data_IF_110416149858
#
_entry.id   IF_110416149858
#
_cell.length_a   1.000
_cell.length_b   1.000
_cell.length_c   1.000
_cell.angle_alpha   90.00
_cell.angle_beta   90.00
_cell.angle_gamma   90.00
#
_symmetry.space_group_name_H-M   'P 1'
#
loop_
_entity.id
_entity.type
_entity.pdbx_description
1 polymer ?
#
# COMPACT_ATOMS: atom_id res chain seq x y z
N UNK A 1 22.11 1.00 -14.62
CA UNK A 1 21.23 0.55 -15.95
C UNK A 1 21.25 -0.96 -15.90
N UNK A 2 20.61 -1.43 -15.34
CA UNK A 2 20.48 -2.94 -15.30
C UNK A 2 19.19 -3.66 -14.50
N UNK A 3 18.11 -4.44 -15.00
CA UNK A 3 17.72 -5.27 -16.17
C UNK A 3 16.89 -6.24 -16.06
N UNK A 4 15.88 -5.34 -17.26
CA UNK A 4 14.21 -5.83 -16.98
C UNK A 4 14.31 -7.18 -17.71
N UNK A 5 14.26 -8.11 -17.21
CA UNK A 5 13.76 -9.24 -17.38
C UNK A 5 13.38 -9.90 -18.73
N UNK A 6 12.44 -9.12 -19.43
CA UNK A 6 11.48 -8.84 -20.60
C UNK A 6 13.00 -7.55 -21.50
N UNK A 7 13.34 -7.65 -22.79
CA UNK A 7 13.62 -7.17 -23.13
C UNK A 7 12.69 -6.88 -24.61
N UNK A 8 11.46 -7.05 -24.27
CA UNK A 8 10.65 -6.51 -25.52
C UNK A 8 9.85 -5.36 -25.00
N UNK A 9 9.71 -4.11 -24.61
CA UNK A 9 9.01 -2.74 -24.71
C UNK A 9 7.57 -3.10 -24.68
N UNK A 10 7.27 -3.68 -26.03
CA UNK A 10 5.59 -3.86 -25.63
C UNK A 10 5.11 -5.28 -25.24
N UNK A 11 5.66 -6.49 -24.65
CA UNK A 11 4.95 -7.29 -24.10
C UNK A 11 5.70 -7.02 -22.30
N UNK A 12 6.56 -6.32 -21.99
CA UNK A 12 6.45 -5.91 -20.51
C UNK A 12 5.20 -4.64 -20.25
N UNK A 13 4.69 -3.53 -21.47
CA UNK A 13 3.86 -2.95 -20.96
C UNK A 13 2.60 -3.40 -21.08
N UNK A 14 2.12 -4.60 -21.89
CA UNK A 14 0.68 -5.19 -22.01
C UNK A 14 0.66 -5.57 -20.83
N UNK A 15 1.52 -6.83 -20.67
CA UNK A 15 1.54 -7.59 -18.98
C UNK A 15 1.78 -6.63 -17.66
N UNK A 16 2.13 -4.72 -17.90
CA UNK A 16 1.92 -4.38 -16.35
C UNK A 16 0.39 -3.55 -17.01
N UNK A 17 -0.05 -3.55 -18.05
CA UNK A 17 -0.82 -3.05 -18.09
C UNK A 17 -2.23 -3.85 -17.54
N UNK A 18 -2.31 -5.24 -17.72
CA UNK A 18 -3.24 -6.56 -17.65
C UNK A 18 -2.69 -6.55 -16.10
N UNK A 19 -1.91 -6.49 -15.92
CA UNK A 19 -1.48 -7.15 -14.21
C UNK A 19 -2.18 -5.75 -13.32
N UNK A 20 -1.91 -4.62 -13.82
CA UNK A 20 -2.51 -3.17 -13.13
C UNK A 20 -3.87 -3.34 -12.84
N UNK A 21 -4.15 -3.73 -13.58
CA UNK A 21 -5.98 -4.04 -14.06
C UNK A 21 -6.73 -4.68 -13.02
N UNK A 22 -6.02 -5.77 -13.03
CA UNK A 22 -6.24 -7.24 -12.03
C UNK A 22 -6.58 -6.59 -10.71
N UNK A 23 -4.99 -5.90 -10.14
CA UNK A 23 -4.81 -5.63 -9.31
C UNK A 23 -5.36 -4.22 -8.62
N UNK A 24 -5.57 -3.73 -9.03
CA UNK A 24 -6.84 -2.26 -9.48
C UNK A 24 -8.02 -2.56 -9.10
N UNK A 25 -8.19 -3.48 -9.69
CA UNK A 25 -9.53 -4.20 -9.52
C UNK A 25 -9.75 -4.93 -7.60
N UNK A 26 -8.73 -5.54 -7.48
CA UNK A 26 -8.67 -6.35 -6.20
C UNK A 26 -8.31 -5.23 -5.11
N UNK A 27 -7.55 -4.47 -5.33
CA UNK A 27 -7.34 -3.35 -4.47
C UNK A 27 -8.80 -2.53 -3.78
N UNK A 28 -9.70 -1.98 -4.87
CA UNK A 28 -10.89 -1.25 -4.78
C UNK A 28 -12.33 -2.55 -4.24
N UNK A 29 -11.88 -3.24 -4.47
CA UNK A 29 -13.18 -4.67 -4.17
C UNK A 29 -12.76 -5.30 -2.55
N UNK A 30 -11.47 -5.70 -1.71
CA UNK A 30 -11.23 -6.12 -1.23
C UNK A 30 -9.68 -5.30 -0.27
N UNK A 31 -9.09 -5.09 -0.74
CA UNK A 31 -7.64 -3.77 -0.27
C UNK A 31 -6.76 -4.25 0.44
N UNK A 32 -6.94 -5.23 1.56
CA UNK A 32 -5.82 -5.83 1.96
C UNK A 32 -4.88 -6.64 1.24
N UNK A 33 -3.71 -6.59 1.49
CA UNK A 33 -2.17 -7.50 0.57
C UNK A 33 -2.13 -6.96 -0.44
N UNK A 34 -2.90 -5.95 -1.27
CA UNK A 34 -2.43 -5.03 -2.38
C UNK A 34 -0.99 -4.97 -2.70
N UNK A 35 -0.25 -4.51 -1.56
CA UNK A 35 0.76 -4.18 -1.96
C UNK A 35 1.86 -4.97 -1.41
N UNK A 36 1.38 -6.10 -0.80
CA UNK A 36 2.58 -7.66 -1.19
C UNK A 36 2.04 -8.17 -2.42
N UNK A 37 0.96 -8.30 -2.65
CA UNK A 37 0.81 -8.60 -4.40
C UNK A 37 1.52 -7.71 -5.30
N UNK A 38 1.37 -6.09 -5.67
CA UNK A 38 2.13 -5.87 -6.30
C UNK A 38 3.62 -5.87 -6.23
N UNK A 39 4.11 -6.09 -4.97
CA UNK A 39 5.61 -6.32 -4.61
C UNK A 39 5.97 -7.97 -5.41
N UNK A 40 5.06 -9.41 -5.12
CA UNK A 40 5.71 -9.82 -5.79
C UNK A 40 4.96 -9.76 -7.16
N UNK A 41 4.83 -9.17 -7.57
CA UNK A 41 4.48 -9.16 -9.16
C UNK A 41 5.64 -8.14 -9.74
N UNK A 42 6.46 -7.29 -9.13
CA UNK A 42 7.13 -6.42 -9.47
C UNK A 42 8.42 -7.01 -9.56
N UNK A 43 8.52 -7.67 -8.58
CA UNK A 43 10.02 -8.21 -8.56
C UNK A 43 9.87 -9.85 -8.93
N UNK A 44 8.76 -10.37 -8.64
CA UNK A 44 8.60 -11.71 -9.65
C UNK A 44 8.82 -11.84 -10.83
N UNK A 45 8.08 -11.06 -11.72
CA UNK A 45 7.33 -11.41 -13.05
C UNK A 45 8.14 -10.26 -13.81
N UNK A 46 8.58 -8.99 -13.41
CA UNK A 46 9.11 -8.00 -14.15
C UNK A 46 10.13 -7.89 -14.38
N UNK A 47 10.72 -8.27 -12.59
CA UNK A 47 12.61 -8.31 -12.62
C UNK A 47 12.63 -7.02 -11.77
N UNK A 48 11.98 -6.07 -10.98
CA UNK A 48 12.45 -4.86 -10.46
C UNK A 48 13.19 -5.21 -9.35
N UNK A 49 14.32 -4.82 -8.77
CA UNK A 49 14.79 -4.19 -7.51
C UNK A 49 14.13 -4.48 -5.90
N UNK A 50 13.91 -4.56 -5.27
CA UNK A 50 12.61 -4.83 -4.28
C UNK A 50 12.63 -3.51 -4.02
N UNK A 51 13.40 -2.69 -3.75
CA UNK A 51 13.26 -1.08 -3.47
C UNK A 51 12.69 -0.58 -4.74
N UNK A 52 13.30 -0.60 -6.03
CA UNK A 52 12.16 -0.19 -7.20
C UNK A 52 10.67 -0.58 -7.32
N UNK A 53 10.59 -1.82 -6.88
CA UNK A 53 9.21 -2.11 -6.69
C UNK A 53 8.62 -1.76 -5.54
N UNK A 54 8.88 -1.81 -4.29
CA UNK A 54 8.32 -1.03 -3.37
C UNK A 54 8.33 0.32 -3.76
N UNK A 55 8.85 1.18 -4.16
CA UNK A 55 8.37 2.31 -4.91
C UNK A 55 7.20 2.63 -6.00
N UNK A 56 7.69 1.72 -6.68
CA UNK A 56 6.34 1.66 -7.99
C UNK A 56 5.41 0.68 -7.27
N UNK A 57 5.00 0.13 -6.16
CA UNK A 57 4.03 0.25 -5.39
C UNK A 57 2.95 1.25 -4.64
N UNK A 58 4.31 1.76 -4.11
CA UNK A 58 3.64 2.96 -3.43
C UNK A 58 2.44 4.17 -4.44
N UNK A 59 3.61 4.16 -5.82
CA UNK A 59 2.86 4.63 -6.44
C UNK A 59 1.01 4.54 -7.24
N UNK A 60 1.44 3.25 -7.66
CA UNK A 60 0.35 2.16 -7.31
C UNK A 60 -0.85 2.47 -7.01
N UNK A 61 -0.70 1.93 -5.02
CA UNK A 61 -1.39 2.66 -4.36
C UNK A 61 -2.42 4.15 -4.37
N UNK A 62 -1.03 5.17 -4.77
CA UNK A 62 -1.60 6.32 -4.30
C UNK A 62 -2.53 6.84 -5.88
N UNK A 63 -2.72 6.07 -7.14
CA UNK A 63 -3.33 5.96 -7.80
C UNK A 63 -4.79 5.50 -7.93
N UNK A 64 -4.94 4.54 -7.23
CA UNK A 64 -5.96 3.85 -7.09
C UNK A 64 -6.71 4.33 -5.28
N UNK A 65 -6.15 4.65 -4.75
CA UNK A 65 -6.76 5.57 -3.69
C UNK A 65 -7.19 6.70 -4.51
N UNK A 66 -6.31 8.05 -5.20
CA UNK A 66 -7.03 8.95 -5.89
C UNK A 66 -7.97 8.58 -7.05
N UNK A 67 -8.35 7.73 -7.42
CA UNK A 67 -8.81 6.95 -8.60
C UNK A 67 -10.42 6.72 -7.41
N UNK A 68 -10.53 6.00 -6.06
CA UNK A 68 -11.27 6.15 -5.37
C UNK A 68 -11.48 7.14 -4.94
N UNK A 69 -11.30 8.58 -4.34
CA UNK A 69 -11.28 9.53 -4.02
C UNK A 69 -12.20 10.52 -5.54
N UNK A 70 -11.58 10.36 -6.10
CA UNK A 70 -12.47 11.28 -7.93
C UNK A 70 -14.00 10.23 -7.44
N UNK A 71 -13.89 9.01 -7.68
CA UNK A 71 -15.21 8.24 -7.71
C UNK A 71 -15.82 8.49 -6.56
N UNK A 72 -16.03 8.20 -5.14
CA UNK A 72 -16.20 8.62 -4.31
C UNK A 72 -17.14 10.08 -4.14
N UNK A 73 -16.09 10.86 -4.70
CA UNK A 73 -16.32 12.71 -4.87
C UNK A 73 -17.27 12.92 -5.55
N UNK A 74 -17.23 12.25 -6.69
CA UNK A 74 -18.50 12.08 -7.72
C UNK A 74 -19.84 11.68 -7.01
N UNK A 75 -19.61 10.85 -6.46
CA UNK A 75 -20.93 10.06 -5.94
C UNK A 75 -21.62 10.62 -4.50
N UNK A 76 -20.98 11.90 -4.01
CA UNK A 76 -21.56 12.58 -2.90
C UNK A 76 -21.07 12.05 -1.47
N UNK A 77 -20.21 10.51 -1.55
CA UNK A 77 -20.13 10.11 -0.25
C UNK A 77 -18.88 10.23 0.60
N UNK A 78 -18.10 11.83 -0.25
CA UNK A 78 -16.97 11.91 0.56
C UNK A 78 -17.25 13.18 1.68
N UNK A 79 -17.28 13.05 3.42
CA UNK A 79 -17.28 13.92 4.01
C UNK A 79 -15.59 14.43 3.96
N UNK A 80 -15.87 15.78 3.01
CA UNK A 80 -14.35 16.58 3.03
C UNK A 80 -13.73 16.90 4.07
N UNK A 81 -14.24 17.81 4.69
CA UNK A 81 -13.96 17.88 5.93
C UNK A 81 -12.93 16.99 6.66
N UNK A 82 -13.37 15.54 6.94
CA UNK A 82 -13.05 14.69 7.30
C UNK A 82 -12.13 14.10 6.81
N UNK A 83 -11.88 13.84 5.27
CA UNK A 83 -10.88 13.42 4.65
C UNK A 83 -9.75 14.57 4.87
N UNK A 84 -9.83 15.61 4.87
CA UNK A 84 -8.86 16.81 5.04
C UNK A 84 -7.87 16.39 6.29
N UNK A 85 -9.05 16.52 7.39
CA UNK A 85 -8.20 16.46 8.80
C UNK A 85 -7.74 14.87 8.22
N UNK A 86 -8.25 13.76 8.23
CA UNK A 86 -7.62 12.24 8.32
C UNK A 86 -5.98 12.65 7.44
N UNK A 87 -6.17 13.76 6.36
CA UNK A 87 -5.01 13.93 5.49
C UNK A 87 -4.01 14.26 6.13
N UNK A 88 -4.50 15.48 7.15
CA UNK A 88 -3.52 16.41 8.13
C UNK A 88 -3.02 15.30 8.87
N UNK A 89 -3.51 14.54 9.62
CA UNK A 89 -3.10 13.91 10.78
C UNK A 89 -2.17 12.41 10.36
N UNK A 90 -2.39 11.76 9.47
CA UNK A 90 -1.67 11.09 8.65
C UNK A 90 -0.63 11.36 8.17
N UNK A 91 -0.27 12.73 7.72
CA UNK A 91 0.75 13.08 7.18
C UNK A 91 1.84 13.84 8.22
N UNK A 92 1.15 14.20 9.76
CA UNK A 92 1.88 14.98 10.76
C UNK A 92 2.03 13.10 11.51
N UNK A 93 1.64 12.19 11.76
CA UNK A 93 1.80 11.09 12.14
C UNK A 93 2.90 10.27 11.67
N UNK A 94 3.13 10.13 9.84
CA UNK A 94 3.78 10.03 8.86
C UNK A 94 5.40 10.68 9.52
N UNK A 95 5.58 11.94 9.00
CA UNK A 95 6.38 12.59 9.72
C UNK A 95 7.29 12.68 11.33
N UNK A 96 6.45 12.21 12.64
CA UNK A 96 6.88 12.22 13.66
C UNK A 96 7.78 10.70 13.60
N UNK A 97 6.88 9.63 13.01
CA UNK A 97 7.20 8.00 12.83
C UNK A 97 8.59 8.43 12.27
N UNK A 98 8.71 8.65 11.36
CA UNK A 98 9.91 8.56 10.07
C UNK A 98 10.95 9.50 10.95
N UNK A 99 10.85 10.28 11.77
CA UNK A 99 11.71 10.96 12.62
C UNK A 99 12.55 10.02 13.55
N UNK A 100 11.27 9.95 14.56
CA UNK A 100 11.38 9.06 15.25
C UNK A 100 12.54 7.47 15.49
N UNK A 101 12.14 7.07 14.05
CA UNK A 101 12.37 5.55 13.62
C UNK A 101 13.87 5.69 13.33
N UNK A 102 14.28 7.17 12.89
CA UNK A 102 15.27 7.07 12.36
C UNK A 102 16.83 7.65 13.58
N UNK A 103 15.83 8.68 13.94
CA UNK A 103 16.62 9.10 15.84
C UNK A 103 16.86 7.43 16.51
N UNK A 104 15.72 6.89 16.94
CA UNK A 104 15.64 5.55 18.08
C UNK A 104 16.55 4.74 17.05
N UNK A 105 16.72 4.78 16.10
CA UNK A 105 17.10 3.47 15.34
C UNK A 105 16.01 1.77 15.69
N UNK A 106 16.93 1.02 14.80
CA UNK A 106 16.35 -0.09 14.63
C UNK A 106 15.19 -1.27 15.69
N UNK A 107 15.73 -0.82 17.06
CA UNK A 107 15.58 -1.67 18.14
C UNK A 107 14.17 -1.45 18.57
N UNK A 108 14.40 0.25 18.49
CA UNK A 108 12.53 0.90 18.73
C UNK A 108 11.60 0.38 17.82
N UNK A 109 12.53 0.15 16.41
CA UNK A 109 11.15 -0.05 15.21
C UNK A 109 10.47 -1.24 15.71
N UNK A 110 11.47 -2.30 16.10
CA UNK A 110 11.30 -3.26 16.18
C UNK A 110 9.99 -3.72 17.18
N UNK A 111 10.61 -3.20 18.23
CA UNK A 111 9.40 -2.76 19.54
C UNK A 111 8.51 -2.98 19.32
N UNK A 112 8.13 -1.47 19.00
CA UNK A 112 6.84 -1.00 17.96
C UNK A 112 6.29 -1.56 17.35
N UNK A 113 7.08 -2.11 16.07
CA UNK A 113 6.18 -3.42 15.82
C UNK A 113 5.62 -4.76 15.98
N UNK A 114 6.49 -5.24 17.00
CA UNK A 114 5.75 -6.82 17.85
C UNK A 114 5.14 -5.73 18.54
N UNK A 115 4.65 -4.83 18.87
CA UNK A 115 3.52 -4.70 19.68
C UNK A 115 2.68 -4.25 19.34
N UNK A 116 2.53 -3.56 17.74
CA UNK A 116 1.65 -3.52 16.79
C UNK A 116 1.19 -4.77 16.32
N UNK A 117 1.36 -5.52 15.80
CA UNK A 117 1.54 -6.63 15.46
C UNK A 117 0.54 -7.87 16.34
N UNK A 118 1.05 -7.82 17.72
CA UNK A 118 0.43 -8.24 19.07
C UNK A 118 -0.73 -7.69 19.10
N UNK A 119 -1.17 -6.41 19.54
CA UNK A 119 -2.77 -5.83 19.27
C UNK A 119 -3.21 -6.09 18.01
N UNK A 120 -2.73 -6.46 16.83
CA UNK A 120 -3.92 -6.70 15.92
C UNK A 120 -4.00 -8.24 15.77
N UNK A 121 -3.38 -8.85 16.04
CA UNK A 121 -3.68 -10.55 16.45
C UNK A 121 -5.06 -10.47 17.23
N UNK A 122 -4.51 -9.75 18.67
CA UNK A 122 -5.80 -9.49 19.72
C UNK A 122 -7.01 -8.88 19.23
N UNK A 123 -6.83 -8.05 18.33
CA UNK A 123 -8.37 -7.20 17.57
C UNK A 123 -9.09 -8.22 16.63
N UNK A 124 -8.16 -8.48 16.08
CA UNK A 124 -8.73 -9.66 14.55
C UNK A 124 -9.36 -10.45 15.61
N UNK A 125 -8.45 -11.49 16.70
CA UNK A 125 -8.93 -12.47 17.20
C UNK A 125 -10.17 -12.45 18.14
N UNK A 126 -10.54 -11.02 18.90
CA UNK A 126 -11.89 -10.86 19.47
C UNK A 126 -12.90 -11.00 18.54
N UNK A 127 -12.55 -9.64 17.75
CA UNK A 127 -13.68 -9.71 15.97
C UNK A 127 -14.18 -11.24 15.98
N UNK A 128 -13.13 -12.16 15.78
CA UNK A 128 -13.12 -13.32 15.01
C UNK A 128 -14.21 -13.95 15.79
N UNK A 129 -14.14 -14.32 17.25
CA UNK A 129 -14.68 -14.99 18.16
C UNK A 129 -15.79 -13.89 18.56
N UNK A 130 -16.33 -13.03 18.67
CA UNK A 130 -17.53 -12.06 18.98
C UNK A 130 -18.26 -11.56 18.00
N UNK A 131 -18.41 -11.90 16.79
CA UNK A 131 -19.03 -12.22 15.25
C UNK A 131 -19.22 -13.87 14.95
N UNK A 132 -19.04 -14.75 16.22
CA UNK A 132 -20.10 -16.16 16.13
C UNK A 132 -20.74 -15.70 17.29
#
# INVERSE_FOLDING_TARGET
MQALRWHGQRRHYVIAVIAGFVIGGYDGLFGPGTGSFLLILLVSVLGYSFLQASATAKIVNLGTNAAALIVFGITGSVIWLLGFAMGICNLIGALIGARTAINRGSGFVRAVFLVVVALLIIRLGWEAFASR
#
